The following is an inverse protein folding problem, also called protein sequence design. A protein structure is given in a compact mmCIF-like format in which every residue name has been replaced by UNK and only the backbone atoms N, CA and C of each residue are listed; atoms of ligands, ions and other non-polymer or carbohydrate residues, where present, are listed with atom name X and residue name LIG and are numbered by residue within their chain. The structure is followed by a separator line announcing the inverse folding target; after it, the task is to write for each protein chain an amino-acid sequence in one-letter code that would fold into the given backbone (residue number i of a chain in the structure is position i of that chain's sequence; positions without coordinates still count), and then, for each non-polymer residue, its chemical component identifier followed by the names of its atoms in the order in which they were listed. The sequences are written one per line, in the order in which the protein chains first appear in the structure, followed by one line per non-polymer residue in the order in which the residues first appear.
data_IF_593185102363
#
_entry.id   IF_593185102363
#
_cell.length_a   1.000
_cell.length_b   1.000
_cell.length_c   1.000
_cell.angle_alpha   90.00
_cell.angle_beta   90.00
_cell.angle_gamma   90.00
#
_symmetry.space_group_name_H-M   'P 1'
#
loop_
_entity.id
_entity.type
_entity.pdbx_description
1 polymer ?
#
# COMPACT_ATOMS: atom_id res chain seq x y z
N UNK A 1 23.88 -5.48 -9.63
CA UNK A 1 23.69 -4.76 -10.82
C UNK A 1 23.43 -2.93 -10.10
N UNK A 2 24.24 -2.27 -10.43
CA UNK A 2 23.71 -0.90 -9.57
C UNK A 2 22.89 -0.51 -10.30
N UNK A 3 21.95 0.22 -9.50
CA UNK A 3 20.77 0.83 -9.76
C UNK A 3 21.23 2.14 -10.03
N UNK A 4 19.95 2.75 -10.99
CA UNK A 4 20.33 4.22 -11.28
C UNK A 4 19.52 4.86 -10.68
N UNK A 5 19.94 5.97 -10.27
CA UNK A 5 19.44 6.76 -9.18
C UNK A 5 18.95 8.00 -9.46
N UNK A 6 17.67 8.82 -9.54
CA UNK A 6 17.44 9.72 -10.19
C UNK A 6 17.22 10.89 -9.11
N UNK A 7 17.80 11.40 -8.19
CA UNK A 7 17.44 12.85 -7.45
C UNK A 7 16.56 13.95 -7.91
N UNK A 8 15.41 13.50 -7.71
CA UNK A 8 14.42 15.05 -8.04
C UNK A 8 14.43 16.20 -6.71
N UNK A 9 13.88 17.67 -7.14
CA UNK A 9 13.78 18.52 -6.58
C UNK A 9 12.33 18.72 -5.75
N UNK A 10 11.66 17.75 -6.48
CA UNK A 10 10.04 17.82 -6.47
C UNK A 10 9.39 16.49 -7.50
N UNK A 11 8.56 15.50 -6.78
CA UNK A 11 7.85 15.15 -7.69
C UNK A 11 6.95 15.58 -8.75
N UNK A 12 6.45 14.80 -9.93
CA UNK A 12 5.74 16.06 -10.99
C UNK A 12 4.42 15.64 -10.15
N UNK A 13 3.65 16.83 -10.95
CA UNK A 13 2.14 17.13 -10.47
C UNK A 13 1.40 15.76 -10.62
N UNK A 14 0.46 15.43 -9.95
CA UNK A 14 -0.43 14.29 -9.81
C UNK A 14 -0.87 14.26 -10.80
N UNK A 15 -1.63 15.69 -11.85
CA UNK A 15 -2.61 15.51 -12.77
C UNK A 15 -1.75 14.90 -14.17
N UNK A 16 -0.65 15.64 -14.66
CA UNK A 16 0.13 14.78 -15.43
C UNK A 16 0.51 13.54 -14.89
N UNK A 17 0.46 12.92 -14.13
CA UNK A 17 1.08 11.67 -13.80
C UNK A 17 -0.18 10.74 -13.80
N UNK A 18 -1.34 11.25 -13.78
CA UNK A 18 -2.49 10.04 -13.90
C UNK A 18 -2.89 10.65 -15.36
N UNK A 19 -2.78 11.73 -16.33
CA UNK A 19 -3.00 11.66 -17.46
C UNK A 19 -1.72 10.54 -18.11
N UNK A 20 -0.41 10.55 -17.95
CA UNK A 20 0.58 9.25 -18.74
C UNK A 20 -0.35 8.17 -18.39
N UNK A 21 -1.02 7.72 -16.53
CA UNK A 21 -1.71 6.89 -16.26
C UNK A 21 -2.31 5.83 -17.59
N UNK A 22 -3.19 7.41 -17.62
CA UNK A 22 -4.58 7.29 -18.22
C UNK A 22 -4.46 6.81 -20.49
N UNK A 23 -3.06 7.56 -20.70
CA UNK A 23 -2.48 7.11 -22.05
C UNK A 23 -2.27 5.89 -22.22
N UNK A 24 -1.32 5.12 -21.32
CA UNK A 24 -0.48 3.41 -21.15
C UNK A 24 -1.54 2.77 -20.93
N UNK A 25 -1.96 1.91 -21.52
CA UNK A 25 -3.42 0.68 -21.72
C UNK A 25 -2.65 -0.79 -21.85
N UNK A 26 -1.23 -0.57 -22.15
CA UNK A 26 -0.76 -2.50 -22.76
C UNK A 26 0.30 -2.13 -22.07
N UNK A 27 0.59 -3.86 -21.74
CA UNK A 27 1.93 -4.52 -21.35
C UNK A 27 2.88 -4.06 -22.69
N UNK A 28 4.06 -3.31 -22.39
CA UNK A 28 4.99 -3.37 -23.18
C UNK A 28 6.45 -3.71 -23.26
N UNK A 29 6.54 -4.20 -22.58
CA UNK A 29 7.82 -5.47 -21.96
C UNK A 29 7.81 -6.29 -20.80
N UNK A 30 8.61 -7.11 -20.75
CA UNK A 30 8.52 -8.26 -19.90
C UNK A 30 9.90 -8.36 -18.69
N UNK A 31 10.46 -6.78 -18.57
CA UNK A 31 11.54 -6.66 -17.79
C UNK A 31 11.16 -5.22 -17.20
N UNK A 32 11.71 -5.19 -15.86
CA UNK A 32 11.55 -3.65 -14.84
C UNK A 32 12.93 -2.83 -15.51
N UNK A 33 12.96 -1.52 -15.51
CA UNK A 33 13.99 -0.56 -15.72
C UNK A 33 14.91 -0.52 -14.45
N UNK A 34 15.92 -0.56 -14.60
CA UNK A 34 17.26 -0.47 -12.98
C UNK A 34 16.84 0.95 -12.57
N UNK A 35 16.09 1.77 -13.14
CA UNK A 35 15.84 2.89 -12.55
C UNK A 35 15.18 3.22 -11.19
N UNK A 36 15.56 4.06 -10.15
CA UNK A 36 15.10 4.68 -9.13
C UNK A 36 15.29 6.09 -9.05
N UNK A 37 13.74 6.70 -8.23
CA UNK A 37 13.49 7.86 -8.40
C UNK A 37 14.22 8.23 -6.19
N UNK A 38 14.65 9.24 -5.98
CA UNK A 38 14.86 9.80 -4.91
C UNK A 38 14.28 11.50 -4.71
N UNK A 39 13.99 11.60 -3.83
CA UNK A 39 13.38 12.80 -3.26
C UNK A 39 13.30 13.25 -1.95
N UNK A 40 13.35 14.36 -1.73
CA UNK A 40 12.76 14.85 0.13
C UNK A 40 11.57 15.11 0.14
N UNK A 41 10.68 14.75 0.92
CA UNK A 41 9.30 15.14 0.71
C UNK A 41 9.39 15.70 2.01
N UNK A 42 8.70 16.92 2.68
CA UNK A 42 8.11 17.26 3.75
C UNK A 42 7.20 16.95 4.35
N UNK A 43 6.74 16.90 5.87
CA UNK A 43 5.49 16.37 5.73
C UNK A 43 4.31 17.92 5.84
N UNK A 44 3.15 17.82 5.26
CA UNK A 44 2.12 18.38 5.23
C UNK A 44 1.09 18.37 6.47
N UNK A 45 1.61 18.83 7.41
CA UNK A 45 0.81 18.67 8.77
C UNK A 45 -1.04 19.02 8.68
N UNK A 46 -1.62 19.78 7.92
CA UNK A 46 -2.95 19.76 7.53
C UNK A 46 -3.35 18.16 6.85
N UNK A 47 -2.60 17.39 6.38
CA UNK A 47 -2.87 16.11 5.38
C UNK A 47 -2.27 15.19 6.51
N UNK A 48 -1.39 15.26 7.50
CA UNK A 48 -1.01 14.36 8.26
C UNK A 48 -2.18 14.43 9.30
N UNK A 49 -3.12 15.60 9.81
CA UNK A 49 -4.29 15.35 10.63
C UNK A 49 -5.42 14.89 9.68
N UNK A 50 -5.56 14.85 8.73
CA UNK A 50 -6.71 14.55 8.20
C UNK A 50 -6.57 12.76 7.71
N UNK A 51 -4.89 12.45 7.95
CA UNK A 51 -5.07 10.87 7.43
C UNK A 51 -5.26 10.63 8.80
N UNK A 52 -4.98 10.74 9.97
CA UNK A 52 -5.05 10.51 11.27
C UNK A 52 -6.59 10.14 11.82
N UNK A 53 -7.35 11.38 11.62
CA UNK A 53 -8.86 11.72 11.57
C UNK A 53 -9.28 10.31 10.35
N UNK A 54 -8.78 10.01 9.36
CA UNK A 54 -9.74 9.23 8.27
C UNK A 54 -9.34 7.53 8.90
N UNK A 55 -8.36 7.65 9.37
CA UNK A 55 -7.55 6.42 9.90
C UNK A 55 -7.53 6.08 11.15
N UNK A 56 -8.03 6.77 11.70
CA UNK A 56 -8.36 6.92 13.58
C UNK A 56 -6.98 6.58 14.48
N UNK A 57 -6.24 7.08 13.86
CA UNK A 57 -4.34 7.40 14.49
C UNK A 57 -4.90 8.22 15.74
N UNK A 58 -4.46 7.99 16.82
CA UNK A 58 -3.74 9.13 17.63
C UNK A 58 -2.83 10.10 17.50
N UNK A 59 -3.54 11.41 17.98
CA UNK A 59 -1.72 12.04 17.46
C UNK A 59 -0.96 12.10 19.10
N UNK A 60 -0.09 11.13 18.90
CA UNK A 60 1.22 11.05 19.58
C UNK A 60 2.50 11.25 19.27
N UNK A 61 2.44 12.68 18.76
CA UNK A 61 3.58 12.88 18.54
C UNK A 61 4.42 12.34 17.16
N UNK A 62 4.08 11.27 16.65
CA UNK A 62 4.71 10.48 15.84
C UNK A 62 3.73 10.37 14.48
N UNK A 63 4.39 10.19 12.95
CA UNK A 63 4.02 9.49 12.28
C UNK A 63 3.32 8.12 12.01
N UNK A 64 2.24 8.13 11.87
CA UNK A 64 1.63 6.74 11.85
C UNK A 64 2.35 5.99 11.06
N UNK A 65 2.48 4.60 11.42
CA UNK A 65 3.16 3.48 10.57
C UNK A 65 3.16 3.70 8.88
N UNK A 66 1.84 4.04 8.46
CA UNK A 66 1.50 3.68 7.26
C UNK A 66 1.51 5.01 6.41
N UNK A 67 1.72 6.02 6.95
CA UNK A 67 2.04 7.82 6.90
C UNK A 67 3.05 7.97 5.70
N UNK A 68 3.84 7.56 6.16
CA UNK A 68 5.53 7.28 5.31
C UNK A 68 5.10 7.10 3.30
N UNK A 69 4.01 6.09 3.23
CA UNK A 69 3.59 5.51 1.94
C UNK A 69 2.69 6.86 1.27
N UNK A 70 1.88 7.11 2.09
CA UNK A 70 1.21 8.51 1.71
C UNK A 70 1.84 9.70 1.51
N UNK A 71 2.95 10.14 2.13
CA UNK A 71 3.64 10.79 1.04
C UNK A 71 4.78 10.30 0.08
N UNK A 72 5.36 9.23 0.10
CA UNK A 72 5.74 8.94 -1.01
C UNK A 72 5.20 8.57 -2.32
N UNK A 73 3.67 8.33 -2.10
CA UNK A 73 2.62 8.06 -3.18
C UNK A 73 2.90 8.53 -4.61
N UNK A 74 3.22 9.69 -4.59
CA UNK A 74 3.43 10.87 -5.57
C UNK A 74 4.78 10.55 -6.43
N UNK A 75 5.91 10.02 -6.05
CA UNK A 75 6.87 9.55 -6.06
C UNK A 75 6.66 7.74 -6.96
N UNK A 76 6.11 7.05 -5.80
CA UNK A 76 5.64 5.99 -6.30
C UNK A 76 5.11 5.81 -7.89
N UNK A 77 4.23 6.63 -8.28
CA UNK A 77 3.49 7.00 -9.37
C UNK A 77 4.07 7.53 -10.51
N UNK A 78 5.12 8.21 -10.31
CA UNK A 78 5.71 9.44 -11.40
C UNK A 78 7.02 7.99 -11.62
N UNK A 79 7.65 7.10 -10.88
CA UNK A 79 8.18 5.27 -11.73
C UNK A 79 7.06 4.89 -12.05
N UNK A 80 5.88 4.79 -11.57
CA UNK A 80 5.18 3.42 -12.34
C UNK A 80 4.67 4.20 -13.65
N UNK A 81 4.67 5.51 -14.12
CA UNK A 81 3.82 6.07 -14.78
C UNK A 81 5.32 6.64 -15.90
N UNK A 82 6.49 6.33 -16.16
CA UNK A 82 7.67 6.58 -16.28
C UNK A 82 7.54 6.09 -18.16
N UNK A 83 8.01 6.53 -18.53
CA UNK A 83 7.89 6.09 -20.11
C UNK A 83 8.39 5.02 -20.61
N UNK A 84 9.48 4.27 -19.94
CA UNK A 84 10.55 3.11 -19.59
C UNK A 84 9.99 2.26 -18.84
N UNK A 85 9.10 2.23 -18.01
CA UNK A 85 8.11 1.48 -17.28
C UNK A 85 7.04 1.01 -17.94
N UNK A 86 7.08 -1.05 -17.73
CA UNK A 86 6.79 -1.58 -18.99
C UNK A 86 5.08 -1.90 -18.62
N UNK A 87 4.42 -2.01 -17.22
CA UNK A 87 3.31 -2.29 -17.24
C UNK A 87 2.12 -0.65 -17.38
N UNK A 88 0.93 -0.84 -17.70
CA UNK A 88 0.07 0.37 -16.93
C UNK A 88 -0.31 0.07 -16.01
N UNK A 89 -0.47 1.39 -15.17
CA UNK A 89 -0.62 1.11 -13.77
C UNK A 89 -2.01 1.02 -13.35
N UNK A 90 -3.02 1.55 -14.50
CA UNK A 90 -4.21 1.32 -14.13
C UNK A 90 -4.87 -0.30 -14.56
N UNK A 91 -5.18 -1.10 -13.71
CA UNK A 91 -5.24 -2.56 -13.49
C UNK A 91 -4.13 -3.43 -12.77
N UNK A 92 -2.98 -2.66 -12.15
CA UNK A 92 -2.16 -3.13 -11.31
C UNK A 92 -3.23 -3.80 -10.16
N UNK A 93 -2.96 -4.82 -9.62
CA UNK A 93 -3.59 -5.34 -8.03
C UNK A 93 -2.54 -5.23 -7.13
N UNK A 94 -3.00 -4.89 -5.91
CA UNK A 94 -2.30 -4.94 -4.95
C UNK A 94 -2.31 -5.98 -4.01
N UNK A 95 -1.21 -7.13 -4.07
CA UNK A 95 -1.45 -8.61 -3.25
C UNK A 95 -0.91 -8.36 -1.95
N UNK A 96 0.24 -7.35 -1.57
CA UNK A 96 1.03 -7.93 -0.86
C UNK A 96 1.53 -6.51 -0.01
N UNK A 97 1.50 -5.71 1.34
CA UNK A 97 2.35 -4.70 1.83
C UNK A 97 3.35 -5.45 2.94
N UNK A 98 4.15 -4.96 2.88
CA UNK A 98 5.11 -4.84 4.27
C UNK A 98 5.83 -3.83 4.75
N UNK A 99 5.41 -3.57 5.59
CA UNK A 99 6.21 -2.17 6.22
C UNK A 99 7.07 -2.63 7.40
N UNK A 100 7.89 -1.93 7.56
CA UNK A 100 9.31 -1.79 8.31
C UNK A 100 9.45 -0.36 8.71
N UNK A 101 8.95 -0.69 10.13
CA UNK A 101 9.04 0.59 11.47
C UNK A 101 10.24 0.39 11.79
N UNK A 102 11.91 0.81 11.35
CA UNK A 102 13.03 0.20 12.12
C UNK A 102 12.97 1.22 13.52
N UNK A 103 13.00 2.43 13.52
CA UNK A 103 12.83 3.39 14.67
C UNK A 103 12.05 4.24 14.34
N UNK A 104 11.59 5.04 15.90
CA UNK A 104 10.34 6.03 16.16
C UNK A 104 10.48 6.57 15.08
N UNK A 105 9.09 7.60 14.54
CA UNK A 105 8.90 8.51 13.36
C UNK A 105 8.66 9.48 14.26
N UNK A 106 9.12 9.75 15.08
CA UNK A 106 8.49 10.91 16.44
C UNK A 106 9.36 12.21 15.53
N UNK A 107 9.06 13.14 15.99
CA UNK A 107 9.49 14.99 15.49
C UNK A 107 10.29 15.01 14.01
N UNK A 108 9.48 14.10 12.84
CA UNK A 108 9.91 13.89 11.30
C UNK A 108 9.13 15.15 10.46
N UNK A 109 9.88 16.07 10.47
CA UNK A 109 9.39 17.52 9.63
C UNK A 109 9.63 17.31 8.03
N UNK A 110 10.13 16.00 7.42
CA UNK A 110 10.53 15.63 5.93
C UNK A 110 11.37 14.48 5.95
N UNK A 111 11.41 13.41 5.37
CA UNK A 111 11.92 12.01 4.85
C UNK A 111 12.93 12.29 3.25
N UNK A 112 13.75 11.45 3.19
CA UNK A 112 14.05 11.50 2.22
C UNK A 112 13.50 10.18 1.86
N UNK A 113 13.08 9.78 0.50
CA UNK A 113 12.61 8.67 0.16
C UNK A 113 13.06 8.54 -1.09
N UNK A 114 13.50 6.82 -0.97
CA UNK A 114 13.93 6.47 -2.29
C UNK A 114 12.88 5.23 -2.51
N UNK A 115 12.77 5.42 -4.23
CA UNK A 115 11.66 4.32 -4.36
C UNK A 115 12.02 3.65 -5.90
N UNK A 116 12.12 2.61 -6.25
CA UNK A 116 12.23 1.69 -6.58
C UNK A 116 11.14 0.35 -7.34
N UNK A 117 11.32 -0.23 -8.35
CA UNK A 117 10.81 -1.56 -8.64
C UNK A 117 11.69 -2.92 -8.88
N UNK A 118 11.31 -4.26 -8.29
CA UNK A 118 12.22 -4.99 -8.52
C UNK A 118 11.74 -6.27 -8.32
N UNK A 119 12.12 -7.40 -8.08
CA UNK A 119 11.68 -8.96 -7.98
C UNK A 119 10.17 -9.17 -9.16
N UNK A 120 10.46 -9.54 -10.37
CA UNK A 120 9.88 -9.21 -10.82
C UNK A 120 9.53 -10.89 -11.76
N UNK A 121 8.47 -11.47 -11.11
CA UNK A 121 8.25 -13.23 -10.72
C UNK A 121 6.76 -13.37 -11.45
N UNK A 122 7.12 -14.80 -12.47
CA UNK A 122 5.93 -15.63 -12.79
C UNK A 122 4.82 -15.76 -11.76
N UNK A 123 3.74 -15.56 -12.02
CA UNK A 123 2.29 -15.73 -10.77
C UNK A 123 1.35 -16.04 -12.06
N UNK A 124 0.53 -17.22 -11.36
CA UNK A 124 -0.89 -17.92 -11.97
C UNK A 124 -1.75 -17.27 -12.95
N UNK A 125 -1.85 -15.73 -12.48
CA UNK A 125 -2.66 -15.08 -13.03
C UNK A 125 -1.97 -13.85 -13.34
N UNK A 126 -0.48 -14.04 -14.12
CA UNK A 126 0.07 -12.75 -14.78
C UNK A 126 1.56 -12.99 -14.36
N UNK A 127 2.12 -11.65 -13.88
CA UNK A 127 3.57 -11.66 -13.01
C UNK A 127 3.24 -10.69 -11.91
N UNK A 128 4.45 -10.29 -11.00
CA UNK A 128 4.11 -9.88 -10.04
C UNK A 128 5.69 -9.12 -9.86
N UNK A 129 5.58 -7.84 -9.23
CA UNK A 129 6.66 -7.31 -9.09
C UNK A 129 6.42 -6.65 -7.58
N UNK A 130 7.73 -6.33 -7.02
CA UNK A 130 7.56 -5.10 -5.44
C UNK A 130 8.23 -4.05 -6.14
N UNK A 131 7.71 -3.23 -5.50
CA UNK A 131 7.98 -1.46 -5.48
C UNK A 131 7.93 -1.49 -4.07
N UNK A 132 9.26 -1.05 -3.76
CA UNK A 132 10.34 -0.99 -2.75
C UNK A 132 10.28 0.83 -2.67
N UNK A 133 10.25 1.54 -1.39
CA UNK A 133 10.20 2.55 -0.99
C UNK A 133 11.04 2.74 0.53
N UNK A 134 12.16 3.34 0.75
CA UNK A 134 13.01 3.44 1.54
C UNK A 134 12.77 5.02 2.22
N UNK A 135 12.12 5.30 3.16
CA UNK A 135 12.63 6.49 3.96
C UNK A 135 13.87 6.30 5.04
N UNK A 136 14.55 7.89 4.67
CA UNK A 136 15.60 7.91 5.72
C UNK A 136 15.57 9.63 5.88
N UNK A 137 16.22 9.36 7.30
CA UNK A 137 16.56 10.92 7.58
C UNK A 137 18.19 11.32 7.69
N UNK A 138 18.83 12.39 8.61
CA UNK A 138 20.15 12.06 8.93
C UNK A 138 20.79 11.66 9.65
N UNK A 139 19.99 10.50 10.03
CA UNK A 139 20.68 9.46 10.70
C UNK A 139 21.03 8.32 9.91
N UNK A 140 19.77 7.62 9.07
CA UNK A 140 20.08 6.51 8.14
C UNK A 140 18.68 6.67 8.44
N UNK A 141 18.39 4.62 7.45
CA UNK A 141 16.99 4.09 7.39
C UNK A 141 15.91 4.07 8.51
N UNK A 142 14.65 4.62 8.32
CA UNK A 142 13.84 5.05 9.27
C UNK A 142 12.57 3.76 9.40
N UNK A 143 12.64 3.76 7.78
CA UNK A 143 10.92 3.11 7.45
C UNK A 143 11.35 2.30 6.23
N UNK A 144 10.89 1.37 5.44
CA UNK A 144 11.04 0.85 4.67
C UNK A 144 9.50 0.45 4.10
N UNK A 145 8.78 -0.08 3.15
CA UNK A 145 7.57 -0.39 2.33
C UNK A 145 7.91 -1.18 1.32
N UNK A 146 7.36 -2.46 1.24
CA UNK A 146 7.39 -3.41 -0.07
C UNK A 146 6.18 -3.79 -0.27
N UNK A 147 5.65 -3.43 -1.64
CA UNK A 147 4.59 -3.22 -2.36
C UNK A 147 4.56 -4.10 -3.44
N UNK A 148 3.84 -5.50 -3.25
CA UNK A 148 4.05 -6.19 -4.24
C UNK A 148 2.47 -6.63 -4.97
N UNK A 149 2.74 -5.73 -6.36
CA UNK A 149 1.85 -5.55 -7.12
C UNK A 149 1.32 -6.61 -8.08
N UNK A 150 0.32 -7.34 -8.42
CA UNK A 150 0.18 -8.39 -10.10
C UNK A 150 -0.43 -7.47 -11.28
N UNK A 151 0.57 -7.27 -12.18
CA UNK A 151 -0.11 -7.26 -13.37
C UNK A 151 -0.44 -8.01 -14.00
N UNK A 152 -2.04 -8.62 -15.00
CA UNK A 152 -2.40 -9.25 -15.09
C UNK A 152 -2.35 -9.30 -16.25
N UNK A 153 -2.04 -10.93 -16.95
CA UNK A 153 -2.18 -11.58 -18.55
C UNK A 153 -0.45 -11.09 -18.78
N UNK A 154 0.61 -10.61 -17.83
CA UNK A 154 1.55 -10.21 -18.27
C UNK A 154 2.36 -12.19 -18.28
N UNK A 155 2.86 -12.85 -19.35
CA UNK A 155 3.62 -13.85 -19.51
C UNK A 155 5.06 -13.69 -19.22
N UNK A 156 5.19 -14.59 -18.14
CA UNK A 156 6.72 -14.97 -18.01
C UNK A 156 6.89 -16.07 -17.86
N UNK A 157 8.37 -16.73 -18.40
CA UNK A 157 9.11 -17.50 -18.14
C UNK A 157 8.97 -18.03 -16.75
N UNK A 158 8.74 -19.19 -16.37
CA UNK A 158 8.73 -19.97 -14.77
C UNK A 158 8.08 -20.59 -14.10
N UNK A 159 7.80 -21.17 -13.06
CA UNK A 159 6.94 -22.04 -12.27
C UNK A 159 6.05 -20.63 -12.00
N UNK A 160 5.22 -20.81 -11.72
CA UNK A 160 3.85 -20.27 -11.27
C UNK A 160 3.77 -20.78 -10.00
N UNK A 161 4.39 -20.95 -8.77
CA UNK A 161 4.35 -21.09 -7.61
C UNK A 161 2.75 -20.14 -6.83
N UNK A 162 2.03 -21.09 -6.78
CA UNK A 162 0.63 -20.70 -6.15
C UNK A 162 1.22 -20.71 -4.16
N UNK A 163 0.79 -19.90 -4.49
CA UNK A 163 1.03 -19.82 -2.64
C UNK A 163 -0.08 -20.73 -1.76
N UNK A 164 0.63 -21.63 -1.11
CA UNK A 164 -0.26 -22.97 -0.43
C UNK A 164 -0.94 -21.72 0.33
N UNK A 165 -2.57 -21.74 0.16
CA UNK A 165 -3.89 -21.11 0.64
C UNK A 165 -3.62 -21.83 2.17
N UNK A 166 -3.23 -21.69 2.97
CA UNK A 166 -3.56 -22.24 4.40
C UNK A 166 -4.64 -21.29 4.54
N UNK A 167 -5.66 -22.07 5.35
CA UNK A 167 -7.37 -21.13 6.00
C UNK A 167 -6.70 -20.80 7.13
N UNK A 168 -6.53 -19.07 6.94
CA UNK A 168 -6.09 -18.35 7.93
C UNK A 168 -7.31 -18.90 9.83
N UNK A 169 -6.72 -19.03 10.50
CA UNK A 169 -7.25 -19.62 12.11
C UNK A 169 -7.74 -18.49 12.37
N UNK A 170 -9.44 -18.39 12.66
CA UNK A 170 -10.17 -17.62 13.21
C UNK A 170 -9.22 -17.68 14.45
N UNK A 171 -9.81 -15.70 14.31
CA UNK A 171 -8.94 -15.02 15.50
C UNK A 171 -9.83 -14.27 16.67
N UNK A 172 -9.87 -13.47 17.74
CA UNK A 172 -10.93 -13.02 18.51
C UNK A 172 -10.83 -11.85 17.86
N UNK A 173 -12.04 -11.49 18.05
CA UNK A 173 -12.35 -10.38 17.40
C UNK A 173 -11.77 -8.93 17.99
N UNK A 174 -11.37 -8.28 18.01
CA UNK A 174 -10.38 -6.69 18.27
C UNK A 174 -11.22 -5.47 18.10
N UNK A 175 -12.08 -4.98 16.89
CA UNK A 175 -13.13 -4.29 16.91
C UNK A 175 -13.36 -4.47 15.29
N UNK A 176 -14.55 -3.57 15.49
CA UNK A 176 -15.02 -3.36 13.90
C UNK A 176 -15.44 -1.75 13.00
N UNK A 177 -15.21 -2.16 12.18
CA UNK A 177 -16.01 -0.78 11.42
C UNK A 177 -16.53 -0.39 10.29
N UNK A 178 -17.45 0.45 10.34
CA UNK A 178 -18.33 0.47 8.64
C UNK A 178 -17.16 1.40 7.47
N UNK A 179 -16.94 0.67 6.62
CA UNK A 179 -16.58 1.11 5.29
C UNK A 179 -17.40 2.00 4.74
N UNK A 180 -17.84 3.39 4.80
CA UNK A 180 -18.45 4.08 4.56
C UNK A 180 -18.37 4.22 2.90
N UNK A 181 -19.54 4.31 1.86
CA UNK A 181 -19.88 4.27 0.12
C UNK A 181 -18.79 5.21 -0.47
N UNK A 182 -18.32 6.76 0.88
CA UNK A 182 -17.38 7.87 0.10
C UNK A 182 -16.21 7.81 0.70
N UNK A 183 -15.87 6.76 0.97
CA UNK A 183 -14.53 6.26 1.91
C UNK A 183 -13.09 6.20 1.18
N UNK A 184 -13.51 5.53 -0.15
CA UNK A 184 -12.66 5.48 -1.17
C UNK A 184 -12.09 6.72 -1.75
N UNK A 185 -13.29 8.17 -2.13
CA UNK A 185 -12.80 9.58 -2.29
C UNK A 185 -12.43 9.84 -0.99
N UNK A 186 -13.02 10.14 0.24
CA UNK A 186 -11.94 10.34 1.14
C UNK A 186 -11.25 10.24 1.14
N UNK A 187 -10.34 8.47 1.06
CA UNK A 187 -8.92 8.72 1.30
C UNK A 187 -7.59 8.66 -0.25
N UNK A 188 -8.43 8.48 -1.00
CA UNK A 188 -8.13 9.47 -2.33
C UNK A 188 -7.23 10.51 -2.39
N UNK A 189 -8.41 11.85 -1.44
CA UNK A 189 -8.15 13.16 -1.30
C UNK A 189 -6.93 13.31 -0.70
N UNK A 190 -6.66 12.18 0.56
CA UNK A 190 -5.53 12.78 1.58
C UNK A 190 -4.19 11.58 0.99
N UNK A 191 -4.38 10.25 0.26
CA UNK A 191 -3.26 9.72 -0.36
C UNK A 191 -2.87 10.14 -1.07
N UNK A 192 -3.45 10.86 -2.14
CA UNK A 192 -3.34 10.54 -3.68
C UNK A 192 -3.32 9.40 -4.89
N UNK A 193 -4.40 8.74 -4.04
CA UNK A 193 -4.69 7.56 -4.95
C UNK A 193 -6.18 7.55 -5.59
N UNK A 194 -6.13 8.04 -6.91
CA UNK A 194 -7.12 8.74 -7.95
C UNK A 194 -7.57 7.07 -8.68
N UNK A 195 -7.40 5.99 -8.08
CA UNK A 195 -7.52 5.23 -8.83
C UNK A 195 -8.94 4.80 -9.26
N UNK A 196 -9.70 4.75 -10.75
CA UNK A 196 -10.80 4.63 -10.40
C UNK A 196 -11.68 3.82 -9.97
N UNK A 197 -11.61 2.29 -9.69
CA UNK A 197 -11.89 1.81 -8.70
C UNK A 197 -12.19 2.04 -7.39
N UNK A 198 -11.96 2.94 -6.85
CA UNK A 198 -12.24 3.46 -5.57
C UNK A 198 -12.98 4.86 -5.78
N UNK A 199 -13.43 4.86 -6.65
CA UNK A 199 -14.11 6.52 -6.69
C UNK A 199 -15.43 6.20 -6.83
N UNK A 200 -16.11 5.72 -7.65
CA UNK A 200 -17.41 5.23 -7.62
C UNK A 200 -17.51 4.25 -8.16
N UNK A 201 -19.10 3.37 -7.99
CA UNK A 201 -19.39 2.34 -8.31
C UNK A 201 -19.48 2.24 -10.23
N UNK A 202 -19.54 3.57 -10.94
CA UNK A 202 -19.61 3.68 -11.73
C UNK A 202 -18.36 3.74 -12.62
N UNK A 203 -17.19 4.33 -12.38
CA UNK A 203 -16.00 3.95 -12.75
C UNK A 203 -15.34 2.57 -12.04
N UNK A 204 -15.61 1.77 -11.29
CA UNK A 204 -15.24 0.63 -10.86
C UNK A 204 -15.95 -0.10 -11.84
N UNK A 205 -16.97 -0.12 -12.54
CA UNK A 205 -17.30 -1.14 -13.08
C UNK A 205 -16.48 -1.56 -14.52
N UNK A 206 -16.24 -0.47 -15.37
CA UNK A 206 -15.11 -0.52 -16.29
C UNK A 206 -14.42 -1.20 -15.87
N UNK A 207 -13.66 -1.66 -14.84
CA UNK A 207 -12.46 -2.60 -14.11
C UNK A 207 -12.91 -3.75 -13.62
N UNK A 208 -13.99 -3.99 -13.85
CA UNK A 208 -15.13 -5.37 -13.53
C UNK A 208 -15.07 -5.72 -12.10
N UNK A 209 -15.77 -4.33 -11.30
CA UNK A 209 -16.11 -4.50 -9.83
C UNK A 209 -17.55 -3.89 -9.98
N UNK A 210 -18.19 -4.61 -9.29
CA UNK A 210 -19.69 -4.25 -9.38
C UNK A 210 -20.41 -2.93 -8.57
N UNK A 211 -19.19 -2.58 -7.73
CA UNK A 211 -18.94 -1.27 -6.64
C UNK A 211 -17.70 -0.61 -6.39
N UNK A 212 -17.93 0.44 -6.05
CA UNK A 212 -16.41 1.07 -5.54
C UNK A 212 -15.98 0.07 -4.36
N UNK A 213 -14.43 0.31 -4.63
CA UNK A 213 -13.90 -0.74 -3.37
C UNK A 213 -12.69 -0.11 -2.58
N UNK A 214 -12.94 -0.25 -1.39
CA UNK A 214 -11.94 0.31 -0.08
C UNK A 214 -9.99 0.24 -1.05
N UNK A 215 -9.84 1.26 -0.85
CA UNK A 215 -8.09 0.99 -0.81
C UNK A 215 -7.45 0.21 0.50
N UNK A 216 -6.89 -1.00 -0.34
CA UNK A 216 -5.95 -1.83 0.55
C UNK A 216 -4.88 -0.98 1.76
N UNK A 217 -4.41 -0.18 1.00
CA UNK A 217 -3.76 0.54 2.05
C UNK A 217 -4.23 1.45 3.16
N UNK A 218 -5.25 1.76 3.13
CA UNK A 218 -6.81 1.96 4.45
C UNK A 218 -7.03 1.04 4.72
N UNK A 219 -7.30 -0.16 4.35
CA UNK A 219 -7.93 -1.32 5.53
C UNK A 219 -6.84 -1.30 6.43
N UNK A 220 -5.63 -1.36 5.87
CA UNK A 220 -4.10 -1.97 6.57
C UNK A 220 -3.95 -0.43 7.76
N UNK A 221 -4.46 0.78 7.01
CA UNK A 221 -3.81 1.93 7.88
C UNK A 221 -5.02 1.81 9.37
N UNK A 222 -6.34 1.28 9.44
CA UNK A 222 -7.69 1.20 10.12
C UNK A 222 -6.94 -0.03 11.01
N UNK A 223 -6.49 -1.39 10.15
CA UNK A 223 -5.62 -2.28 11.25
C UNK A 223 -4.72 -1.98 11.83
N UNK A 224 -3.67 -1.30 11.50
CA UNK A 224 -2.68 -0.98 12.31
C UNK A 224 -3.23 -0.06 13.33
N UNK A 225 -3.93 1.06 13.19
CA UNK A 225 -4.52 2.17 14.16
C UNK A 225 -5.25 1.17 15.26
N UNK A 226 -6.17 0.11 14.85
CA UNK A 226 -6.53 -0.81 16.37
C UNK A 226 -6.08 -1.72 16.97
N UNK A 227 -4.55 -1.69 16.04
CA UNK A 227 -3.45 -2.86 16.95
C UNK A 227 -2.60 -2.25 17.66
N UNK A 228 -2.72 -0.49 17.88
CA UNK A 228 -1.25 0.14 18.19
C UNK A 228 -0.93 -0.19 20.02
N UNK A 229 -1.95 -0.65 20.60
CA UNK A 229 -1.39 -1.77 21.52
C UNK A 229 -1.34 -3.12 21.52
N UNK A 230 -0.93 -3.49 20.34
CA UNK A 230 -0.52 -4.99 20.15
C UNK A 230 1.00 -4.91 20.15
N UNK A 231 1.44 -4.35 19.26
CA UNK A 231 2.78 -3.66 18.69
C UNK A 231 3.56 -3.37 19.47
N UNK A 232 5.10 -4.10 19.29
CA UNK A 232 6.32 -2.85 19.39
C UNK A 232 6.04 -1.66 19.45
N UNK A 233 6.53 -0.55 19.64
CA UNK A 233 6.82 0.99 19.95
C UNK A 233 7.43 1.55 18.45
N UNK A 234 8.36 0.57 18.54
CA UNK A 234 9.54 0.61 17.83
C UNK A 234 10.00 -0.37 17.12
N UNK A 235 10.94 -1.24 15.94
CA UNK A 235 11.58 -1.56 15.33
C UNK A 235 10.65 -3.21 15.28
N UNK A 236 9.42 -2.67 13.93
CA UNK A 236 8.95 -4.27 13.94
C UNK A 236 8.51 -3.91 12.42
N UNK A 237 7.96 -5.30 11.70
CA UNK A 237 7.69 -4.96 10.47
C UNK A 237 6.03 -5.90 10.82
N UNK A 238 5.38 -5.37 9.83
CA UNK A 238 3.69 -5.16 9.92
C UNK A 238 3.31 -5.57 8.26
N UNK A 239 2.90 -6.62 8.03
CA UNK A 239 2.57 -7.22 7.17
C UNK A 239 1.63 -7.92 6.68
N UNK A 240 0.78 -7.43 5.45
CA UNK A 240 -0.37 -8.26 5.08
C UNK A 240 -0.69 -8.27 3.42
N UNK A 241 -1.64 -9.63 3.75
CA UNK A 241 -2.04 -10.23 1.72
C UNK A 241 -3.03 -9.33 1.86
N UNK A 242 -3.50 -9.06 0.87
CA UNK A 242 -4.98 -8.66 0.51
C UNK A 242 -5.66 -9.99 -0.12
N UNK A 243 -7.11 -10.22 -0.03
CA UNK A 243 -7.25 -11.50 -0.16
C UNK A 243 -8.32 -11.18 -1.03
N UNK A 244 -9.70 -10.52 -0.70
CA UNK A 244 -10.57 -10.23 -1.77
C UNK A 244 -11.07 -8.18 -1.20
N UNK A 245 -11.41 -7.89 -2.45
CA UNK A 245 -11.94 -6.22 -2.34
C UNK A 245 -12.59 -5.98 -1.14
N UNK A 246 -12.91 -5.28 -0.14
CA UNK A 246 -14.02 -4.91 0.53
C UNK A 246 -14.81 -3.45 -0.48
N UNK A 247 -15.89 -4.28 -0.36
CA UNK A 247 -16.66 -3.61 -1.42
C UNK A 247 -17.81 -2.69 -0.63
N UNK A 248 -17.68 -1.65 -0.89
CA UNK A 248 -18.22 -0.25 -0.32
C UNK A 248 -19.77 0.42 -0.79
N UNK A 249 -20.88 0.38 -0.16
CA UNK A 249 -20.49 0.02 1.62
C UNK A 249 -20.47 -1.03 2.32
N UNK A 250 -19.18 -1.24 3.42
CA UNK A 250 -20.06 -2.92 4.26
C UNK A 250 -19.32 -2.70 5.46
N UNK A 251 -19.71 -3.33 6.09
CA UNK A 251 -18.81 -3.91 7.66
C UNK A 251 -17.57 -4.65 7.39
N UNK A 252 -16.90 -4.58 8.54
CA UNK A 252 -15.82 -5.38 8.25
C UNK A 252 -15.10 -5.25 9.59
N UNK A 253 -15.11 -6.67 10.26
CA UNK A 253 -14.25 -7.50 11.72
C UNK A 253 -12.83 -7.21 11.71
N UNK A 254 -12.26 -6.60 12.30
CA UNK A 254 -10.69 -7.39 12.49
C UNK A 254 -10.83 -8.17 14.03
N UNK A 255 -10.12 -9.11 13.77
CA UNK A 255 -9.55 -10.39 14.52
C UNK A 255 -7.98 -10.01 14.71
N UNK A 256 -7.78 -10.44 15.46
CA UNK A 256 -6.03 -10.76 16.16
C UNK A 256 -5.57 -11.13 17.34
N UNK A 257 -4.60 -11.87 17.33
CA UNK A 257 -3.74 -12.93 18.88
C UNK A 257 -3.39 -11.12 19.56
N UNK A 258 -3.30 -12.12 20.66
CA UNK A 258 -2.69 -11.35 21.69
C UNK A 258 -1.83 -10.37 21.62
N UNK A 259 -1.56 -9.05 22.09
CA UNK A 259 -0.37 -7.92 22.28
C UNK A 259 0.68 -9.08 22.78
N UNK A 260 1.94 -8.60 21.67
CA UNK A 260 3.19 -9.10 22.12
C UNK A 260 4.27 -8.70 20.92
N UNK A 261 5.03 -9.53 20.63
CA UNK A 261 6.71 -9.29 19.65
C UNK A 261 6.55 -9.71 18.56
N UNK A 262 4.87 -11.14 18.06
CA UNK A 262 5.30 -11.42 17.42
C UNK A 262 3.10 -11.27 17.38
N UNK A 263 2.68 -11.78 16.10
CA UNK A 263 1.19 -11.85 15.88
C UNK A 263 0.86 -11.70 14.96
N UNK A 264 -0.53 -12.67 14.71
CA UNK A 264 -1.48 -12.39 13.40
C UNK A 264 -2.32 -11.17 13.59
N UNK A 265 -3.18 -11.24 12.15
CA UNK A 265 -4.89 -10.54 12.20
C UNK A 265 -4.98 -11.23 11.08
N UNK A 266 -6.69 -10.59 11.22
CA UNK A 266 -7.33 -10.81 10.21
C UNK A 266 -8.96 -9.95 9.91
N UNK A 267 -9.12 -9.51 8.44
CA UNK A 267 -10.11 -8.84 8.57
C UNK A 267 -11.14 -9.23 7.58
N UNK A 268 -12.62 -9.07 8.07
CA UNK A 268 -13.01 -10.36 7.60
C UNK A 268 -14.54 -9.92 7.26
N UNK A 269 -15.05 -9.96 6.56
CA UNK A 269 -16.74 -8.86 5.37
C UNK A 269 -17.59 -9.97 6.17
N UNK A 270 -19.19 -9.23 6.11
CA UNK A 270 -20.13 -9.99 6.06
C UNK A 270 -20.23 -11.52 5.16
N UNK A 271 -20.38 -12.26 6.07
CA UNK A 271 -20.45 -13.65 5.42
C UNK A 271 -19.36 -14.65 5.83
N UNK A 272 -18.42 -14.18 6.38
CA UNK A 272 -17.28 -14.84 6.35
C UNK A 272 -16.43 -14.23 5.24
N UNK A 273 -16.42 -13.55 4.66
CA UNK A 273 -15.87 -13.13 3.54
C UNK A 273 -14.44 -12.25 3.54
N UNK A 274 -13.36 -13.57 3.96
CA UNK A 274 -12.05 -12.71 3.96
C UNK A 274 -11.36 -11.36 3.20
N UNK A 275 -11.09 -10.80 4.08
CA UNK A 275 -10.73 -9.65 3.07
C UNK A 275 -8.81 -9.08 3.02
N UNK A 276 -8.53 -9.54 4.20
CA UNK A 276 -7.11 -9.39 4.11
C UNK A 276 -6.53 -10.38 5.32
N UNK A 277 -5.28 -10.66 5.30
CA UNK A 277 -4.70 -11.41 6.89
C UNK A 277 -3.80 -10.90 6.82
N UNK A 278 -2.87 -10.84 8.06
CA UNK A 278 -1.25 -10.52 8.03
C UNK A 278 -0.83 -10.57 9.43
N UNK A 279 0.28 -9.92 9.71
CA UNK A 279 0.81 -10.59 10.58
C UNK A 279 1.83 -8.99 10.84
N UNK A 280 2.76 -9.27 12.67
CA UNK A 280 3.63 -8.04 12.97
C UNK A 280 4.49 -8.95 13.38
N UNK A 281 5.72 -8.63 13.59
CA UNK A 281 6.70 -9.30 14.39
C UNK A 281 7.99 -7.91 14.85
N UNK A 282 8.34 -7.85 15.54
CA UNK A 282 9.86 -7.20 16.11
C UNK A 282 10.43 -7.74 15.23
N UNK A 283 11.45 -6.36 14.65
CA UNK A 283 12.67 -6.42 13.75
C UNK A 283 13.76 -6.59 14.60
#
# INVERSE_FOLDING_TARGET
MSRHWHDLHSPASRASLYLRAASKRTISGDQLPDDGLRCLIRVQPGNLAAYRRLCHFTDDGRLPGTYPHVMAFTLQLQLMTAPNFPFPLLGLVHLHNRIEVVRPLGGIEGLRFAVHAGNLQAHAKGGTFDLVTEAEDGIGLLWRETSRMLVRGLKLEGAAGEPAEDEPQVLPEVTRWYADSDIGRRYAKVCGDYNPIHLSAASARLFGFPTAIAHGMWSQAMALAALRGHLPHSGYAFEVDFRKPVRLPSEVVLGASEAGVAGELRLDGHGGVLHMVGRWARL
#
